data_IF_349509816324
#
_entry.id   IF_349509816324
#
_cell.length_a   1.000
_cell.length_b   1.000
_cell.length_c   1.000
_cell.angle_alpha   90.00
_cell.angle_beta   90.00
_cell.angle_gamma   90.00
#
_symmetry.space_group_name_H-M   'P 1'
#
loop_
_entity.id
_entity.type
_entity.pdbx_description
1 polymer ?
#
# COMPACT_ATOMS: atom_id res chain seq x y z
N UNK A 1 -10.46 5.26 15.57
CA UNK A 1 -9.59 5.17 14.86
C UNK A 1 -8.43 3.54 14.77
N UNK A 2 -8.25 3.07 13.78
CA UNK A 2 -7.85 1.68 14.02
C UNK A 2 -6.19 1.53 14.11
N UNK A 3 -5.52 1.08 14.73
CA UNK A 3 -4.23 0.94 14.59
C UNK A 3 -3.38 0.59 13.71
N UNK A 4 -4.50 -0.33 12.99
CA UNK A 4 -3.79 -0.92 11.39
C UNK A 4 -3.62 0.15 10.53
N UNK A 5 -4.66 0.73 10.50
CA UNK A 5 -4.73 1.64 9.63
C UNK A 5 -3.85 3.02 9.78
N UNK A 6 -3.76 3.49 11.37
CA UNK A 6 -2.68 4.56 11.27
C UNK A 6 -1.52 4.24 11.34
N UNK A 7 -1.14 2.51 11.27
CA UNK A 7 0.36 2.00 11.18
C UNK A 7 0.40 2.36 9.55
N UNK A 8 -0.41 1.99 8.74
CA UNK A 8 0.00 2.14 7.18
C UNK A 8 0.16 3.73 6.70
N UNK A 9 -0.74 4.36 7.60
CA UNK A 9 -0.56 6.05 7.53
C UNK A 9 0.62 6.64 7.54
N UNK A 10 1.27 6.06 8.77
CA UNK A 10 2.58 6.62 9.02
C UNK A 10 3.45 6.23 8.33
N UNK A 11 3.98 5.03 7.88
CA UNK A 11 4.72 4.35 6.78
C UNK A 11 4.44 5.04 5.56
N UNK A 12 2.94 5.82 4.88
CA UNK A 12 2.72 6.03 3.38
C UNK A 12 3.25 7.77 3.66
N UNK A 13 3.22 8.28 4.89
CA UNK A 13 3.53 10.23 4.90
C UNK A 13 5.06 10.35 5.77
N UNK A 14 5.21 9.19 6.28
CA UNK A 14 6.48 9.65 7.07
C UNK A 14 7.75 8.75 7.12
N UNK A 15 7.19 7.12 6.81
CA UNK A 15 8.40 6.43 6.34
C UNK A 15 9.00 6.78 5.31
N UNK A 16 8.11 6.30 4.10
CA UNK A 16 8.01 6.92 2.67
C UNK A 16 9.26 7.81 2.80
N UNK A 17 10.77 7.28 1.44
CA UNK A 17 10.78 6.94 0.44
C UNK A 17 11.48 5.41 1.36
N UNK A 18 12.40 5.65 2.94
CA UNK A 18 12.99 4.32 3.46
C UNK A 18 12.44 3.24 3.30
N UNK A 19 11.13 2.68 3.15
CA UNK A 19 10.53 1.71 3.55
C UNK A 19 10.85 0.62 4.94
N UNK A 20 11.38 1.35 5.67
CA UNK A 20 11.46 0.51 7.15
C UNK A 20 11.12 1.67 7.60
N UNK A 21 10.72 0.93 9.27
CA UNK A 21 10.93 1.70 10.19
C UNK A 21 11.43 1.25 11.26
N UNK A 22 12.18 1.88 12.54
CA UNK A 22 12.12 0.81 13.77
C UNK A 22 11.17 1.09 14.94
N UNK A 23 11.12 -0.13 15.47
CA UNK A 23 9.45 -0.48 16.37
C UNK A 23 9.75 0.63 17.16
N UNK A 24 10.73 0.60 18.16
CA UNK A 24 10.52 1.98 19.21
C UNK A 24 9.84 3.05 18.57
N UNK A 25 10.26 3.71 17.36
CA UNK A 25 9.98 5.32 16.96
C UNK A 25 8.41 5.05 16.13
N UNK A 26 8.24 3.78 15.54
CA UNK A 26 6.54 3.98 15.56
C UNK A 26 5.58 3.69 16.39
N UNK A 27 6.21 2.90 17.72
CA UNK A 27 5.36 2.61 18.99
C UNK A 27 5.37 4.59 19.29
N UNK A 28 6.28 5.03 19.29
CA UNK A 28 6.30 6.56 19.76
C UNK A 28 5.39 7.36 19.40
N UNK A 29 5.58 7.59 17.87
CA UNK A 29 4.80 8.53 17.15
C UNK A 29 3.18 7.60 16.92
N UNK A 30 2.81 6.53 17.45
CA UNK A 30 1.76 5.98 18.03
C UNK A 30 1.11 6.20 19.41
N UNK A 31 2.21 6.44 19.86
CA UNK A 31 1.95 6.77 21.47
C UNK A 31 1.05 8.08 21.21
N UNK A 32 2.15 9.08 20.85
CA UNK A 32 1.03 10.46 20.42
C UNK A 32 -0.18 10.16 20.12
N UNK A 33 -0.51 9.27 18.94
CA UNK A 33 -1.67 9.46 18.81
C UNK A 33 -3.02 8.48 19.66
N UNK A 34 -2.61 7.72 20.54
CA UNK A 34 -3.41 7.42 21.81
C UNK A 34 -3.32 6.12 21.51
N UNK A 35 -2.78 5.35 21.27
CA UNK A 35 -2.45 3.88 21.24
C UNK A 35 -1.25 3.39 22.21
N UNK A 36 -1.60 2.42 22.76
CA UNK A 36 -0.60 1.93 23.72
C UNK A 36 0.36 0.69 22.82
N UNK A 37 1.56 0.72 23.75
CA UNK A 37 2.68 -0.27 23.10
C UNK A 37 1.99 -1.70 22.63
N UNK A 38 1.41 -1.89 23.43
CA UNK A 38 0.58 -3.58 22.89
C UNK A 38 -0.08 -3.46 21.92
N UNK A 39 -0.99 -2.66 21.85
CA UNK A 39 -1.91 -2.55 20.41
C UNK A 39 -1.21 -2.39 19.30
N UNK A 40 -0.12 -1.43 19.74
CA UNK A 40 0.78 -1.10 17.87
C UNK A 40 1.81 -2.22 17.45
N UNK A 41 2.53 -3.17 18.78
CA UNK A 41 2.90 -4.54 18.39
C UNK A 41 2.17 -5.54 18.01
N UNK A 42 0.95 -5.54 18.73
CA UNK A 42 0.44 -6.51 17.99
C UNK A 42 -0.63 -6.41 16.52
N UNK A 43 -0.58 -5.21 16.29
CA UNK A 43 -1.06 -4.76 15.09
C UNK A 43 -0.28 -4.35 13.82
N UNK A 44 1.54 -4.35 14.51
CA UNK A 44 2.63 -5.09 13.14
C UNK A 44 2.65 -6.30 13.35
N UNK A 45 2.50 -6.62 14.22
CA UNK A 45 2.57 -8.71 13.90
C UNK A 45 1.24 -9.28 13.12
N UNK A 46 -0.10 -8.32 13.57
CA UNK A 46 -1.19 -8.59 12.38
C UNK A 46 -0.77 -8.70 11.36
N UNK A 47 -0.31 -7.39 10.86
CA UNK A 47 0.79 -6.52 9.31
C UNK A 47 1.61 -8.15 8.89
N UNK A 48 2.45 -8.08 9.66
CA UNK A 48 3.21 -8.92 9.02
C UNK A 48 3.16 -10.54 8.45
N UNK A 49 1.91 -10.86 9.50
CA UNK A 49 0.80 -11.93 9.18
C UNK A 49 0.48 -12.35 7.40
N UNK A 50 -0.08 -11.19 7.49
CA UNK A 50 -0.70 -10.71 5.92
C UNK A 50 0.18 -10.58 5.25
N UNK A 51 1.77 -10.43 5.29
CA UNK A 51 2.64 -9.60 4.26
C UNK A 51 2.83 -8.72 3.52
N UNK A 52 1.76 -7.68 4.84
CA UNK A 52 1.84 -6.31 4.61
C UNK A 52 2.92 -5.67 4.80
N UNK A 53 3.79 -5.61 5.83
CA UNK A 53 5.31 -5.41 5.96
C UNK A 53 5.91 -7.09 6.65
N UNK A 54 7.62 -6.58 6.74
CA UNK A 54 8.12 -7.86 7.01
C UNK A 54 9.05 -7.49 8.51
N UNK A 55 9.01 -8.05 9.21
CA UNK A 55 10.08 -7.97 10.18
C UNK A 55 11.51 -8.19 9.93
N UNK A 56 12.18 -7.53 10.12
CA UNK A 56 13.91 -6.80 10.09
C UNK A 56 14.66 -6.71 11.27
N UNK A 57 15.57 -7.39 11.82
CA UNK A 57 16.62 -6.81 12.45
C UNK A 57 18.04 -6.35 12.20
N UNK A 58 18.88 -5.33 12.91
CA UNK A 58 20.15 -4.79 12.53
C UNK A 58 20.30 -5.17 14.37
N UNK A 59 21.61 -6.09 14.01
CA UNK A 59 21.95 -5.96 15.62
C UNK A 59 20.87 -5.95 17.13
N UNK A 60 21.16 -5.11 17.96
CA UNK A 60 19.72 -4.84 18.59
C UNK A 60 18.34 -4.44 17.98
N UNK A 61 18.68 -3.97 17.30
CA UNK A 61 16.74 -2.84 16.99
C UNK A 61 16.07 -4.04 15.86
N UNK A 62 14.83 -3.75 16.50
CA UNK A 62 13.92 -4.60 15.07
C UNK A 62 13.57 -3.46 14.46
N UNK A 63 12.90 -3.88 13.76
CA UNK A 63 12.12 -2.78 12.60
C UNK A 63 11.40 -3.53 11.32
N UNK A 64 10.25 -2.65 11.23
CA UNK A 64 9.47 -3.65 10.37
C UNK A 64 9.45 -2.56 8.73
N UNK A 65 9.65 -3.44 7.29
CA UNK A 65 9.76 -3.01 6.50
C UNK A 65 8.51 -3.50 5.30
N UNK A 66 7.91 -2.44 5.32
CA UNK A 66 7.47 -2.02 3.68
C UNK A 66 7.65 -3.78 3.02
N UNK A 67 6.40 -5.35 2.81
CA UNK A 67 6.66 -6.15 1.40
C UNK A 67 7.17 -5.29 0.42
N UNK A 68 8.03 -5.87 -0.54
CA UNK A 68 7.63 -5.27 -1.70
C UNK A 68 6.66 -5.04 -2.85
N UNK A 69 5.65 -5.67 -2.98
CA UNK A 69 4.05 -5.57 -3.34
C UNK A 69 3.89 -4.24 -2.26
N UNK A 70 3.78 -3.62 -1.22
CA UNK A 70 2.81 -2.94 -0.38
C UNK A 70 3.73 -1.55 -0.56
N UNK A 71 5.05 -1.42 -1.07
CA UNK A 71 5.91 -0.53 -1.12
C UNK A 71 5.72 0.25 -2.49
N UNK A 72 5.11 -0.69 -3.21
CA UNK A 72 5.13 -0.58 -4.88
C UNK A 72 3.64 0.03 -4.91
N UNK A 73 2.69 -0.64 -4.66
CA UNK A 73 1.52 0.23 -4.04
C UNK A 73 1.38 1.69 -3.75
N UNK A 74 2.22 1.73 -2.34
CA UNK A 74 2.80 2.84 -1.88
C UNK A 74 2.97 3.73 -2.97
N UNK A 75 4.09 3.84 -3.46
CA UNK A 75 4.93 4.25 -4.08
C UNK A 75 3.68 4.91 -5.59
N UNK A 76 2.86 3.93 -6.71
CA UNK A 76 2.19 4.53 -7.17
C UNK A 76 0.67 5.29 -6.59
N UNK A 77 0.18 4.87 -5.03
CA UNK A 77 -0.80 5.85 -4.89
C UNK A 77 -0.17 7.10 -4.70
N UNK A 78 0.99 7.49 -3.71
CA UNK A 78 1.80 8.73 -3.75
C UNK A 78 1.92 9.53 -4.67
N UNK A 79 2.76 8.60 -6.03
CA UNK A 79 2.89 9.31 -7.11
C UNK A 79 1.67 10.21 -7.82
N UNK A 80 0.34 9.48 -7.21
CA UNK A 80 -1.41 10.21 -7.88
C UNK A 80 -1.59 11.02 -6.86
N UNK A 81 -1.22 11.05 -5.64
CA UNK A 81 -1.57 12.08 -4.66
C UNK A 81 -0.46 13.28 -4.84
N UNK A 82 0.63 13.00 -4.86
CA UNK A 82 1.92 13.96 -4.51
C UNK A 82 2.07 14.54 -5.62
N UNK A 83 2.33 13.88 -7.15
CA UNK A 83 2.89 13.67 -8.15
C UNK A 83 2.21 14.99 -9.32
N UNK A 84 2.69 15.39 -9.94
CA UNK A 84 2.22 15.61 -11.11
C UNK A 84 1.76 14.97 -12.00
N UNK A 85 0.33 14.71 -12.65
CA UNK A 85 0.24 14.01 -13.22
C UNK A 85 0.31 14.14 -15.01
N UNK A 86 1.11 12.89 -15.64
CA UNK A 86 1.04 14.20 -16.74
C UNK A 86 0.12 14.53 -17.93
N UNK A 87 0.03 15.84 -18.45
CA UNK A 87 -1.19 15.88 -19.44
C UNK A 87 -1.62 14.88 -19.98
N UNK A 88 -3.07 14.68 -20.39
CA UNK A 88 -3.47 13.45 -21.04
C UNK A 88 -3.39 13.70 -22.72
N UNK A 89 -2.86 12.54 -22.92
CA UNK A 89 -2.64 12.34 -24.08
C UNK A 89 -3.67 12.23 -25.41
N UNK A 90 -5.27 12.57 -24.56
CA UNK A 90 -6.23 12.00 -25.46
C UNK A 90 -6.30 10.58 -25.98
N UNK A 91 -5.90 9.67 -25.44
CA UNK A 91 -5.63 8.19 -25.15
C UNK A 91 -6.10 7.80 -23.94
N UNK A 92 -6.67 6.76 -24.41
CA UNK A 92 -7.26 5.85 -23.34
C UNK A 92 -6.40 4.42 -23.52
N UNK A 93 -6.16 3.87 -22.66
CA UNK A 93 -5.85 2.44 -22.14
C UNK A 93 -6.62 1.38 -21.47
N UNK A 94 -7.30 0.23 -22.96
CA UNK A 94 -7.90 -0.72 -22.33
C UNK A 94 -7.33 -1.95 -22.05
N UNK A 95 -7.66 -2.26 -20.64
CA UNK A 95 -6.84 -3.60 -20.41
C UNK A 95 -7.83 -4.79 -20.40
N UNK A 96 -7.82 -5.83 -21.04
CA UNK A 96 -8.52 -7.10 -20.62
C UNK A 96 -7.62 -8.05 -19.64
N UNK A 97 -7.48 -8.12 -18.55
CA UNK A 97 -6.33 -9.46 -18.17
C UNK A 97 -7.25 -10.41 -18.36
N UNK A 98 -6.85 -12.10 -18.30
CA UNK A 98 -6.71 -12.90 -18.34
C UNK A 98 -6.84 -12.95 -16.45
N UNK A 99 -8.02 -12.74 -15.91
CA UNK A 99 -8.34 -12.51 -14.93
C UNK A 99 -8.52 -13.92 -14.04
N UNK A 100 -8.55 -14.01 -12.70
CA UNK A 100 -8.74 -14.71 -11.54
C UNK A 100 -10.17 -15.56 -12.09
N UNK A 101 -10.29 -16.88 -12.26
CA UNK A 101 -11.53 -17.61 -11.77
C UNK A 101 -12.23 -17.45 -10.72
N UNK A 102 -11.54 -17.44 -9.37
CA UNK A 102 -12.33 -17.20 -8.10
C UNK A 102 -12.53 -16.00 -8.02
N UNK A 103 -14.12 -15.97 -7.14
CA UNK A 103 -14.49 -14.47 -6.93
C UNK A 103 -13.84 -13.93 -5.89
N UNK A 104 -13.35 -14.56 -5.05
CA UNK A 104 -12.19 -13.23 -3.99
C UNK A 104 -10.88 -13.23 -4.55
N UNK A 105 -10.64 -13.69 -5.46
CA UNK A 105 -9.28 -12.86 -6.52
C UNK A 105 -9.73 -12.01 -7.07
N UNK A 106 -10.60 -12.26 -7.87
CA UNK A 106 -11.47 -11.24 -8.92
C UNK A 106 -11.69 -9.83 -7.99
N UNK A 107 -12.07 -10.19 -7.04
CA UNK A 107 -12.67 -8.78 -6.00
C UNK A 107 -11.23 -8.37 -5.57
N UNK A 108 -10.20 -8.91 -5.33
CA UNK A 108 -8.62 -8.23 -5.00
C UNK A 108 -8.23 -7.38 -5.97
N UNK A 109 -8.53 -8.30 -7.17
CA UNK A 109 -8.07 -7.53 -8.72
C UNK A 109 -8.44 -6.41 -8.70
N UNK A 110 -9.79 -6.05 -8.76
CA UNK A 110 -10.44 -5.13 -8.82
C UNK A 110 -10.10 -3.78 -8.27
N UNK A 111 -9.72 -4.26 -7.22
CA UNK A 111 -9.25 -3.59 -6.32
C UNK A 111 -7.79 -2.88 -6.81
N UNK A 112 -7.09 -3.76 -7.10
CA UNK A 112 -5.15 -3.83 -7.40
C UNK A 112 -5.71 -2.60 -8.49
N UNK A 113 -6.84 -2.82 -9.41
CA UNK A 113 -6.96 -2.27 -10.61
C UNK A 113 -7.17 -0.76 -10.40
N UNK A 114 -7.80 -0.62 -9.35
CA UNK A 114 -8.41 0.72 -8.92
C UNK A 114 -7.45 1.61 -8.40
N UNK A 115 -6.55 0.91 -7.25
CA UNK A 115 -5.28 1.72 -6.91
C UNK A 115 -4.47 2.16 -7.97
N UNK A 116 -4.00 1.24 -8.99
CA UNK A 116 -3.45 1.70 -9.94
C UNK A 116 -4.14 2.62 -10.90
N UNK A 117 -5.70 3.51 -10.98
CA UNK A 117 -6.19 4.29 -11.43
C UNK A 117 -6.86 3.49 -12.71
N UNK A 118 -7.15 1.80 -12.61
CA UNK A 118 -7.78 1.77 -13.34
C UNK A 118 -9.87 1.78 -13.55
N UNK A 119 -10.10 2.71 -13.83
CA UNK A 119 -11.89 1.92 -13.96
C UNK A 119 -12.37 1.09 -14.20
N UNK A 120 -13.44 0.46 -13.52
CA UNK A 120 -14.12 -1.01 -14.40
C UNK A 120 -15.17 -0.46 -15.30
N UNK A 121 -15.09 -0.80 -16.39
CA UNK A 121 -15.85 -0.44 -17.79
C UNK A 121 -17.05 -1.25 -17.78
N UNK A 122 -16.76 -2.54 -17.51
CA UNK A 122 -17.57 -3.71 -17.55
C UNK A 122 -17.00 -5.32 -17.03
N UNK A 123 -17.49 -6.34 -16.60
CA UNK A 123 -16.83 -7.19 -16.03
C UNK A 123 -15.84 -7.90 -16.81
N UNK A 124 -14.50 -7.53 -16.41
CA UNK A 124 -13.50 -8.31 -17.13
C UNK A 124 -12.85 -7.01 -17.82
N UNK A 125 -13.13 -5.73 -17.86
CA UNK A 125 -12.81 -4.82 -18.71
C UNK A 125 -11.98 -3.76 -18.23
N UNK A 126 -11.13 -3.19 -17.67
CA UNK A 126 -10.78 -2.31 -17.25
C UNK A 126 -10.32 -0.75 -18.53
N UNK A 127 -10.29 0.38 -17.98
CA UNK A 127 -10.10 1.78 -18.85
C UNK A 127 -9.27 2.93 -17.94
N UNK A 128 -8.00 2.96 -18.36
CA UNK A 128 -7.22 3.90 -17.63
C UNK A 128 -6.62 4.94 -18.42
N UNK A 129 -6.11 6.29 -18.15
CA UNK A 129 -5.89 7.08 -18.78
C UNK A 129 -4.26 7.50 -18.53
N UNK A 130 -3.69 7.77 -19.47
CA UNK A 130 -1.82 7.63 -19.07
C UNK A 130 -1.05 6.21 -18.99
N UNK A 131 -0.24 6.41 -20.12
CA UNK A 131 0.61 5.22 -20.34
C UNK A 131 1.75 4.70 -19.48
N UNK A 132 1.20 4.85 -18.36
CA UNK A 132 3.02 4.31 -17.19
C UNK A 132 2.77 2.66 -16.96
N UNK A 133 2.76 1.78 -17.67
CA UNK A 133 3.44 0.68 -17.36
C UNK A 133 4.73 0.42 -17.20
N UNK A 134 5.47 1.26 -16.98
CA UNK A 134 6.60 1.35 -16.88
C UNK A 134 7.02 0.94 -15.20
#
# INVERSE_FOLDING_TARGET
MRARSTIFTLFVEYVYPERAARVRDLVAMMAALGFSEMAVRAALSRSAKRGWVVPKREGRAAYYALSDRVYWQVRQVRRRLYGSLPPWDGRFLLVLPEGPKDRGERERFRREMALLGYGGLQSGVYLGVGADLE
#
